data_IF_004517714154
#
_entry.id   IF_004517714154
#
_cell.length_a   1.000
_cell.length_b   1.000
_cell.length_c   1.000
_cell.angle_alpha   90.00
_cell.angle_beta   90.00
_cell.angle_gamma   90.00
#
_symmetry.space_group_name_H-M   'P 1'
#
loop_
_entity.id
_entity.type
_entity.pdbx_description
1 polymer ?
#
# COMPACT_ATOMS: atom_id res chain seq x y z
N UNK A 1 13.52 -4.62 7.51
CA UNK A 1 12.70 -3.13 6.92
C UNK A 1 11.20 -3.02 6.38
N UNK A 2 11.19 -4.68 5.58
CA UNK A 2 9.90 -4.62 5.38
C UNK A 2 8.90 -5.28 6.33
N UNK A 3 7.85 -5.37 6.44
CA UNK A 3 6.95 -5.90 7.56
C UNK A 3 5.25 -6.39 6.68
N UNK A 4 5.45 -7.56 6.21
CA UNK A 4 4.26 -7.69 5.44
C UNK A 4 3.28 -8.39 6.86
N UNK A 5 1.96 -7.99 6.22
CA UNK A 5 0.68 -8.44 7.40
C UNK A 5 0.19 -9.18 6.67
N UNK A 6 -0.18 -10.41 6.50
CA UNK A 6 -1.00 -10.93 6.36
C UNK A 6 -2.60 -10.52 6.57
N UNK A 7 -3.58 -10.52 5.03
CA UNK A 7 -4.49 -10.06 5.26
C UNK A 7 -5.92 -11.16 5.75
N UNK A 8 -6.23 -11.38 6.86
CA UNK A 8 -7.74 -12.18 7.57
C UNK A 8 -8.72 -10.86 7.44
N UNK A 9 -9.86 -11.58 7.06
CA UNK A 9 -10.85 -11.14 7.05
C UNK A 9 -11.18 -10.39 8.47
N UNK A 10 -11.56 -9.01 8.43
CA UNK A 10 -11.89 -8.74 9.43
C UNK A 10 -11.38 -7.03 10.38
N UNK A 11 -9.55 -7.16 10.20
CA UNK A 11 -9.13 -6.10 10.78
C UNK A 11 -7.68 -5.45 10.33
N UNK A 12 -7.86 -5.57 9.53
CA UNK A 12 -6.24 -4.46 8.64
C UNK A 12 -6.52 -3.01 8.75
N UNK A 13 -7.46 -2.35 9.29
CA UNK A 13 -7.70 -1.29 9.65
C UNK A 13 -7.13 -0.39 10.22
N UNK A 14 -6.19 -1.36 11.24
CA UNK A 14 -5.43 -0.66 12.42
C UNK A 14 -4.12 -0.49 11.45
N UNK A 15 -3.43 -1.19 10.90
CA UNK A 15 -2.12 -1.43 9.83
C UNK A 15 -1.82 -0.36 8.70
N UNK A 16 -2.61 0.52 8.45
CA UNK A 16 -2.96 1.60 7.22
C UNK A 16 -2.70 2.90 8.28
N UNK A 17 -1.86 3.70 7.60
CA UNK A 17 -1.44 4.90 7.63
C UNK A 17 -1.83 5.71 6.88
N UNK A 18 -2.19 7.04 6.91
CA UNK A 18 -2.80 7.84 5.85
C UNK A 18 -1.82 8.54 4.82
N UNK A 19 -2.07 8.77 3.98
CA UNK A 19 -1.15 9.13 2.89
C UNK A 19 0.19 8.13 2.59
N UNK A 20 0.04 6.60 2.92
CA UNK A 20 1.18 6.04 2.77
C UNK A 20 1.28 5.00 1.51
N UNK A 21 1.71 4.71 0.87
CA UNK A 21 2.48 3.65 -0.10
C UNK A 21 2.50 1.93 0.61
N UNK A 22 1.21 1.44 -0.69
CA UNK A 22 1.49 -0.09 0.35
C UNK A 22 1.19 -0.98 -1.22
N UNK A 23 1.84 -2.44 -1.34
CA UNK A 23 1.84 -3.43 -1.93
C UNK A 23 1.07 -3.58 -1.48
N UNK A 24 -0.48 -4.25 -1.95
CA UNK A 24 -0.97 -6.23 -2.04
C UNK A 24 -0.74 -6.49 -3.08
N UNK A 25 -0.43 -8.27 -2.35
CA UNK A 25 0.01 -8.96 -2.74
C UNK A 25 -0.88 -10.38 -2.85
N UNK A 26 -1.33 -11.06 -3.59
CA UNK A 26 -2.20 -12.20 -4.16
C UNK A 26 -1.10 -13.44 -4.13
N UNK A 27 -1.21 -14.55 -3.38
CA UNK A 27 -0.44 -15.40 -2.87
C UNK A 27 -1.22 -16.93 -3.11
N UNK A 28 -0.48 -17.74 -3.39
CA UNK A 28 -0.79 -19.56 -3.29
C UNK A 28 0.22 -19.84 -2.44
N UNK A 29 0.10 -20.95 -1.52
CA UNK A 29 0.68 -22.10 -1.05
C UNK A 29 1.46 -22.58 -1.96
N UNK A 30 2.89 -22.81 -1.90
CA UNK A 30 3.96 -23.93 -2.78
C UNK A 30 3.24 -25.10 -2.51
N UNK A 31 2.91 -26.30 -3.34
CA UNK A 31 2.49 -27.27 -3.12
C UNK A 31 3.77 -28.22 -2.73
N UNK A 32 4.07 -28.83 -1.44
CA UNK A 32 4.99 -30.08 -1.94
C UNK A 32 4.55 -31.37 -2.00
N UNK A 33 4.31 -31.46 -3.21
CA UNK A 33 4.31 -32.96 -3.49
C UNK A 33 4.89 -34.00 -2.69
N UNK A 34 4.39 -34.50 -1.75
CA UNK A 34 3.94 -35.54 -1.26
C UNK A 34 3.19 -36.10 -0.46
N UNK A 35 2.17 -37.30 -0.87
CA UNK A 35 0.80 -37.51 -0.29
C UNK A 35 -0.51 -36.32 -0.64
N UNK A 36 -1.18 -37.40 -1.52
CA UNK A 36 -2.37 -37.11 -1.95
C UNK A 36 -3.59 -36.71 -0.24
N UNK A 37 -3.51 -35.35 -0.21
CA UNK A 37 -4.95 -34.83 0.21
C UNK A 37 -4.88 -33.62 -0.60
N UNK A 38 -6.33 -33.51 -1.28
CA UNK A 38 -6.86 -32.32 -2.00
C UNK A 38 -7.12 -31.19 -0.73
N UNK A 39 -6.24 -30.72 0.15
CA UNK A 39 -6.14 -29.34 0.90
C UNK A 39 -6.15 -28.29 0.18
N UNK A 40 -6.54 -27.74 -0.41
CA UNK A 40 -7.36 -26.53 -0.72
C UNK A 40 -6.24 -25.59 -1.19
N UNK A 41 -5.86 -25.59 -2.57
CA UNK A 41 -5.20 -24.22 -2.96
C UNK A 41 -5.15 -22.98 -2.64
N UNK A 42 -5.55 -22.40 -0.74
CA UNK A 42 -6.18 -21.40 -0.32
C UNK A 42 -5.32 -20.27 -1.16
N UNK A 43 -6.35 -19.21 -1.78
CA UNK A 43 -5.34 -17.73 -2.11
C UNK A 43 -5.35 -17.16 -1.06
N UNK A 44 -4.07 -16.83 -0.73
CA UNK A 44 -3.52 -15.88 0.77
C UNK A 44 -3.69 -14.31 0.18
N UNK A 45 -3.59 -13.63 0.70
CA UNK A 45 -3.32 -12.03 0.41
C UNK A 45 -2.47 -11.59 1.71
N UNK A 46 -1.06 -10.42 1.27
CA UNK A 46 -0.71 -9.97 2.05
C UNK A 46 -0.89 -8.27 2.04
N UNK A 47 -0.75 -7.55 3.06
CA UNK A 47 -0.09 -6.45 3.09
C UNK A 47 1.05 -5.65 3.18
N UNK A 48 1.96 -4.84 2.27
CA UNK A 48 3.41 -4.75 2.71
C UNK A 48 3.31 -3.03 2.54
N UNK A 49 3.66 -2.66 3.76
CA UNK A 49 4.21 -1.00 3.87
C UNK A 49 5.22 -0.88 2.81
N UNK A 50 5.25 0.32 1.83
CA UNK A 50 6.66 0.60 1.10
C UNK A 50 7.34 1.50 1.86
N UNK A 51 8.85 1.54 2.51
CA UNK A 51 9.23 2.09 3.68
C UNK A 51 9.70 3.27 3.06
N UNK A 52 9.17 4.45 3.06
CA UNK A 52 9.44 5.73 2.60
C UNK A 52 10.76 6.53 3.52
N UNK A 53 10.65 6.22 4.94
CA UNK A 53 11.19 6.81 5.68
C UNK A 53 12.67 5.89 5.91
N UNK A 54 12.63 5.28 5.51
CA UNK A 54 13.84 4.40 4.87
C UNK A 54 14.88 4.10 4.48
N UNK A 55 14.55 4.18 2.92
CA UNK A 55 14.96 4.15 1.65
C UNK A 55 13.94 4.86 0.79
N UNK A 56 14.71 5.59 0.31
CA UNK A 56 14.47 6.43 -1.03
C UNK A 56 13.77 5.92 -1.87
N UNK A 57 12.71 6.44 -2.90
CA UNK A 57 12.36 6.03 -3.89
C UNK A 57 12.35 5.48 -5.08
N UNK A 58 13.01 6.04 -5.47
CA UNK A 58 14.30 6.14 -6.20
C UNK A 58 15.70 6.00 -6.30
N UNK A 59 15.79 4.69 -6.66
CA UNK A 59 17.49 3.99 -6.67
C UNK A 59 18.27 4.48 -8.56
N UNK A 60 18.45 4.77 -7.46
CA UNK A 60 20.24 4.45 -9.05
C UNK A 60 20.57 3.23 -9.12
N UNK A 61 20.83 2.92 -10.48
CA UNK A 61 21.71 2.02 -10.57
C UNK A 61 22.37 2.03 -11.65
N UNK A 62 24.08 1.36 -11.36
CA UNK A 62 24.76 1.53 -11.76
C UNK A 62 24.65 1.74 -13.92
N UNK A 63 25.45 2.65 -14.23
CA UNK A 63 25.34 3.03 -15.35
C UNK A 63 25.90 1.98 -16.54
N UNK A 64 25.25 1.95 -17.42
CA UNK A 64 25.40 0.69 -18.61
C UNK A 64 25.28 1.29 -19.89
N UNK A 65 26.27 1.44 -20.93
CA UNK A 65 26.13 1.97 -21.83
C UNK A 65 26.28 3.80 -21.79
N UNK A 66 26.61 4.22 -20.72
CA UNK A 66 26.67 5.72 -20.82
C UNK A 66 25.38 6.36 -20.48
N UNK A 67 24.53 5.20 -20.41
CA UNK A 67 22.90 5.64 -19.54
C UNK A 67 22.55 5.80 -18.23
N UNK A 68 21.86 6.36 -17.64
CA UNK A 68 21.68 6.50 -16.38
C UNK A 68 19.93 5.48 -16.36
N UNK A 69 19.76 5.24 -15.32
CA UNK A 69 19.16 4.03 -14.54
C UNK A 69 18.79 4.35 -13.62
N UNK A 70 17.08 4.85 -13.43
CA UNK A 70 16.43 4.51 -12.18
C UNK A 70 15.49 3.56 -12.10
N UNK A 71 15.21 3.23 -10.93
CA UNK A 71 14.16 2.22 -10.25
C UNK A 71 13.63 2.43 -9.00
N UNK A 72 12.16 2.05 -9.24
CA UNK A 72 11.34 2.64 -8.05
C UNK A 72 11.35 1.68 -6.84
N UNK A 73 11.60 1.73 -5.99
CA UNK A 73 11.67 0.91 -4.84
C UNK A 73 10.60 -0.10 -4.95
N UNK A 74 9.16 0.06 -5.14
CA UNK A 74 8.44 -0.98 -5.55
C UNK A 74 8.53 -1.62 -6.37
N UNK A 75 9.68 -1.84 -7.63
CA UNK A 75 10.27 -2.68 -8.43
C UNK A 75 10.61 -3.44 -7.88
N UNK A 76 11.62 -2.90 -7.08
CA UNK A 76 12.54 -4.06 -6.28
C UNK A 76 12.12 -4.42 -5.33
N UNK A 77 11.08 -4.02 -4.62
CA UNK A 77 10.70 -4.78 -3.45
C UNK A 77 9.79 -5.91 -3.92
N UNK A 78 9.02 -5.80 -5.58
CA UNK A 78 7.90 -6.75 -6.10
C UNK A 78 8.97 -7.92 -6.86
N UNK A 79 10.33 -7.73 -7.58
CA UNK A 79 10.95 -8.45 -7.87
C UNK A 79 11.57 -9.39 -6.72
N UNK A 80 11.60 -8.93 -5.27
CA UNK A 80 11.97 -9.85 -4.14
C UNK A 80 10.96 -10.23 -3.22
N UNK A 81 10.10 -10.29 -3.60
CA UNK A 81 8.59 -10.83 -2.72
C UNK A 81 8.85 -12.63 -2.83
N UNK A 82 9.62 -13.20 -3.67
CA UNK A 82 9.36 -14.50 -3.22
C UNK A 82 10.56 -14.84 -2.35
N UNK A 83 11.48 -13.97 -2.00
CA UNK A 83 12.57 -13.64 -0.59
C UNK A 83 11.56 -13.43 0.41
N UNK A 84 10.53 -12.75 0.29
CA UNK A 84 9.94 -12.14 1.64
C UNK A 84 9.03 -13.23 1.95
N UNK A 85 8.73 -14.01 1.21
CA UNK A 85 7.44 -15.17 1.14
C UNK A 85 7.70 -16.38 0.92
N UNK A 86 8.50 -16.76 1.85
CA UNK A 86 9.31 -18.35 1.61
C UNK A 86 8.17 -19.41 1.63
N UNK A 87 7.69 -20.29 0.45
CA UNK A 87 7.09 -21.35 0.73
C UNK A 87 5.47 -20.69 0.46
N UNK A 88 5.54 -19.82 -0.63
CA UNK A 88 4.45 -18.95 -1.55
C UNK A 88 4.83 -18.74 -2.85
N UNK A 89 3.72 -19.34 -3.36
CA UNK A 89 4.19 -18.21 -5.28
C UNK A 89 3.27 -17.18 -5.14
N UNK A 90 4.04 -16.41 -5.91
CA UNK A 90 3.06 -15.03 -5.69
C UNK A 90 2.50 -14.98 -7.02
N UNK A 91 1.14 -14.22 -6.83
CA UNK A 91 0.36 -14.51 -8.46
C UNK A 91 0.22 -13.59 -8.64
N UNK A 92 0.26 -12.17 -8.05
CA UNK A 92 -0.44 -11.20 -8.30
C UNK A 92 0.36 -9.72 -6.87
N UNK A 93 0.96 -8.47 -7.63
CA UNK A 93 1.28 -7.49 -6.84
C UNK A 93 1.18 -6.12 -7.11
N UNK A 94 -0.09 -5.35 -6.32
CA UNK A 94 -0.43 -4.02 -7.05
C UNK A 94 -0.17 -3.10 -5.78
N UNK A 95 -0.03 -1.83 -6.15
CA UNK A 95 -0.06 -0.82 -5.68
C UNK A 95 -1.01 0.35 -5.05
N UNK A 96 -1.41 0.22 -3.45
CA UNK A 96 -2.52 1.15 -3.47
C UNK A 96 -1.94 2.43 -2.27
N UNK A 97 -2.82 3.41 -2.28
CA UNK A 97 -2.39 4.66 -1.46
C UNK A 97 -3.53 4.64 -0.88
N UNK A 98 -3.81 5.23 0.58
CA UNK A 98 -5.04 5.25 1.03
C UNK A 98 -4.89 6.91 1.88
N UNK A 99 -5.64 7.46 1.39
CA UNK A 99 -6.10 8.97 2.00
C UNK A 99 -7.42 8.95 3.19
N UNK A 100 -6.71 9.81 4.46
CA UNK A 100 -8.32 9.95 5.15
C UNK A 100 -7.90 11.28 5.13
N UNK A 101 -9.12 11.50 5.16
CA UNK A 101 -9.71 13.26 5.10
C UNK A 101 -9.56 13.32 6.53
N UNK A 102 -8.67 14.40 6.75
CA UNK A 102 -8.40 15.57 8.02
C UNK A 102 -9.67 16.69 8.23
N UNK A 103 -10.46 16.08 7.63
CA UNK A 103 -11.86 17.55 8.04
C UNK A 103 -12.43 17.33 9.17
N UNK A 104 -12.49 18.15 9.76
CA UNK A 104 -12.62 18.43 11.59
C UNK A 104 -14.15 19.41 10.81
N UNK A 105 -14.91 18.69 11.05
CA UNK A 105 -16.24 19.26 11.07
C UNK A 105 -16.45 19.57 12.53
N UNK A 106 -16.53 20.24 12.77
CA UNK A 106 -16.65 20.94 14.78
C UNK A 106 -18.49 21.30 14.27
N UNK A 107 -19.14 20.55 14.53
CA UNK A 107 -20.65 20.49 14.58
C UNK A 107 -20.34 21.53 16.03
N UNK A 108 -20.56 22.55 16.09
CA UNK A 108 -21.27 23.10 17.52
C UNK A 108 -22.83 22.75 17.85
N UNK A 109 -22.97 21.75 18.13
CA UNK A 109 -23.79 21.26 19.16
C UNK A 109 -23.58 20.78 20.54
N UNK A 110 -24.02 21.86 21.44
CA UNK A 110 -23.84 22.00 22.52
C UNK A 110 -23.10 22.03 23.82
N UNK A 111 -22.43 22.81 24.37
CA UNK A 111 -21.65 23.31 25.98
C UNK A 111 -21.48 22.02 26.48
N UNK A 112 -20.10 21.12 25.99
CA UNK A 112 -19.33 20.10 26.99
C UNK A 112 -17.78 20.53 26.25
N UNK A 113 -17.11 20.10 27.18
CA UNK A 113 -15.71 20.29 27.91
C UNK A 113 -14.54 20.05 26.07
N UNK A 114 -14.62 20.91 26.09
CA UNK A 114 -13.69 21.15 24.40
C UNK A 114 -12.42 20.14 24.67
N UNK A 115 -11.82 20.27 25.52
CA UNK A 115 -10.74 19.30 25.48
C UNK A 115 -10.80 17.69 25.60
N UNK A 116 -12.23 17.23 26.15
CA UNK A 116 -12.61 15.44 26.11
C UNK A 116 -12.89 15.65 24.46
N UNK A 117 -14.11 16.55 23.91
CA UNK A 117 -14.36 16.46 22.74
C UNK A 117 -13.10 16.32 21.76
N UNK A 118 -12.16 17.08 21.68
CA UNK A 118 -10.78 17.21 21.43
C UNK A 118 -9.94 15.58 20.98
N UNK A 119 -9.79 15.21 22.04
CA UNK A 119 -9.23 13.81 22.84
C UNK A 119 -10.00 12.94 22.11
N UNK A 120 -11.22 12.95 22.14
CA UNK A 120 -12.58 11.89 21.16
C UNK A 120 -12.53 12.06 20.00
N UNK A 121 -11.99 13.39 19.31
CA UNK A 121 -11.98 13.06 17.63
C UNK A 121 -10.57 12.97 17.79
N UNK A 122 -9.49 13.15 18.28
CA UNK A 122 -8.13 12.70 18.26
C UNK A 122 -8.06 11.16 18.45
N UNK A 123 -8.81 10.61 18.95
CA UNK A 123 -9.42 9.00 18.61
C UNK A 123 -9.96 8.45 17.57
N UNK A 124 -10.83 9.33 17.31
CA UNK A 124 -11.77 8.89 15.91
C UNK A 124 -10.95 9.01 14.93
N UNK A 125 -9.60 10.58 14.95
CA UNK A 125 -8.85 10.48 13.81
C UNK A 125 -8.22 9.36 13.47
N UNK A 126 -7.93 8.29 14.50
CA UNK A 126 -6.86 7.35 14.02
C UNK A 126 -7.49 6.38 13.72
N UNK A 127 -9.25 6.56 13.33
CA UNK A 127 -10.01 5.45 12.87
C UNK A 127 -11.06 6.34 12.10
N UNK A 128 -10.49 7.13 11.38
CA UNK A 128 -11.62 8.04 11.01
C UNK A 128 -11.56 7.41 9.36
N UNK A 129 -13.00 7.61 8.65
CA UNK A 129 -13.28 7.43 7.40
C UNK A 129 -12.30 7.08 7.00
N UNK A 130 -12.06 5.98 5.59
CA UNK A 130 -11.29 6.20 4.18
C UNK A 130 -12.32 7.20 3.15
N UNK A 131 -11.70 8.33 2.77
CA UNK A 131 -12.12 9.72 2.23
C UNK A 131 -11.39 9.06 0.62
N UNK A 132 -10.45 8.36 0.44
CA UNK A 132 -9.61 7.91 -1.23
C UNK A 132 -8.99 6.73 -0.78
N UNK A 133 -9.54 5.80 -2.04
CA UNK A 133 -8.64 4.70 -1.94
C UNK A 133 -8.10 5.07 -3.42
N UNK A 134 -6.73 4.69 -3.71
CA UNK A 134 -6.29 5.12 -5.31
C UNK A 134 -5.86 3.67 -4.86
N UNK A 135 -5.72 2.98 -6.21
CA UNK A 135 -5.30 1.75 -6.83
C UNK A 135 -4.60 1.76 -7.84
N UNK A 136 -4.17 0.95 -8.66
CA UNK A 136 -3.36 0.52 -9.46
C UNK A 136 -4.41 -0.45 -10.32
N UNK A 137 -4.49 0.26 -11.92
CA UNK A 137 -5.78 0.21 -12.91
C UNK A 137 -5.66 -1.13 -13.21
N UNK A 138 -4.59 -2.35 -13.50
CA UNK A 138 -4.19 -3.83 -13.60
C UNK A 138 -4.43 -4.36 -12.56
N UNK A 139 -5.19 -3.38 -11.32
CA UNK A 139 -5.86 -5.06 -10.26
C UNK A 139 -7.16 -5.76 -10.68
N UNK A 140 -7.35 -6.68 -10.96
CA UNK A 140 -8.34 -7.14 -11.31
C UNK A 140 -9.44 -7.35 -10.39
N UNK A 141 -10.74 -7.58 -11.03
CA UNK A 141 -11.94 -6.79 -9.96
C UNK A 141 -12.39 -7.38 -8.95
N UNK A 142 -11.87 -8.75 -9.29
CA UNK A 142 -12.54 -10.09 -8.03
C UNK A 142 -11.40 -9.66 -7.17
N UNK A 143 -10.36 -9.08 -6.96
CA UNK A 143 -9.46 -9.22 -6.09
C UNK A 143 -9.51 -7.12 -5.76
N UNK A 144 -9.84 -6.36 -6.07
CA UNK A 144 -10.28 -5.27 -6.28
C UNK A 144 -11.29 -5.52 -4.67
N UNK A 145 -12.34 -6.46 -5.58
CA UNK A 145 -13.69 -6.65 -4.73
C UNK A 145 -13.03 -7.04 -3.38
N UNK A 146 -12.39 -7.95 -3.01
CA UNK A 146 -11.67 -8.10 -1.70
C UNK A 146 -11.45 -7.65 -0.69
N UNK A 147 -10.03 -6.18 -1.81
CA UNK A 147 -9.28 -5.73 -0.51
C UNK A 147 -10.93 -4.38 0.04
N UNK A 148 -12.17 -4.41 -1.31
CA UNK A 148 -12.78 -2.99 -0.75
C UNK A 148 -13.71 -3.55 0.63
N UNK A 149 -13.63 -5.31 0.53
CA UNK A 149 -13.98 -5.68 1.96
C UNK A 149 -13.64 -6.07 3.14
N UNK A 150 -12.27 -6.39 3.03
CA UNK A 150 -11.84 -6.08 3.75
C UNK A 150 -11.30 -5.10 4.33
N UNK A 151 -10.64 -3.96 3.56
CA UNK A 151 -10.89 -2.56 4.21
C UNK A 151 -11.95 -2.04 4.58
N UNK A 152 -13.43 -2.37 4.13
CA UNK A 152 -14.65 -1.34 4.10
C UNK A 152 -14.59 -0.42 3.23
N UNK A 153 -14.11 -0.14 2.58
CA UNK A 153 -14.05 0.96 1.55
C UNK A 153 -15.09 0.79 0.50
N UNK A 154 -15.86 1.77 0.34
CA UNK A 154 -17.15 2.18 -0.31
C UNK A 154 -16.28 2.35 -1.94
N UNK A 155 -17.72 1.98 -2.64
CA UNK A 155 -17.48 2.17 -4.05
C UNK A 155 -16.84 3.53 -4.29
N UNK A 156 -17.65 4.61 -3.79
CA UNK A 156 -17.65 6.00 -4.28
C UNK A 156 -16.42 6.64 -3.72
N UNK A 157 -15.57 5.95 -2.38
CA UNK A 157 -13.89 5.95 -2.29
C UNK A 157 -12.78 6.02 -3.07
N UNK A 158 -13.16 5.07 -4.30
CA UNK A 158 -12.11 4.52 -4.74
C UNK A 158 -12.08 5.61 -6.25
N UNK A 159 -10.31 5.29 -6.33
CA UNK A 159 -10.04 6.53 -7.26
C UNK A 159 -8.77 5.30 -8.42
N UNK A 160 -9.24 5.49 -9.19
CA UNK A 160 -8.35 4.49 -10.48
C UNK A 160 -7.09 5.00 -10.62
N UNK A 161 -5.68 4.66 -10.19
CA UNK A 161 -4.16 5.20 -10.39
C UNK A 161 -3.65 4.72 -11.20
N UNK A 162 -2.56 4.31 -11.66
CA UNK A 162 -1.51 4.11 -12.27
C UNK A 162 -0.73 3.23 -11.78
N UNK A 163 0.73 2.32 -11.91
CA UNK A 163 1.20 0.97 -11.80
C UNK A 163 2.22 1.66 -10.41
N UNK A 164 2.07 3.47 -10.96
CA UNK A 164 2.80 4.03 -9.63
C UNK A 164 2.43 5.32 -8.87
N UNK A 165 1.62 5.43 -7.74
CA UNK A 165 1.08 6.37 -6.99
C UNK A 165 1.73 7.21 -6.62
N UNK A 166 1.16 8.43 -5.92
CA UNK A 166 2.25 9.54 -5.48
C UNK A 166 2.74 10.02 -6.43
N UNK A 167 2.83 10.93 -7.55
CA UNK A 167 3.24 11.50 -8.39
C UNK A 167 4.21 12.95 -7.57
N UNK A 168 3.75 13.32 -6.95
CA UNK A 168 4.34 14.09 -5.91
C UNK A 168 5.83 13.91 -5.40
N UNK A 169 5.84 12.45 -5.73
CA UNK A 169 7.59 12.06 -5.22
C UNK A 169 8.30 12.33 -6.52
N UNK A 170 7.96 12.35 -7.65
CA UNK A 170 8.67 12.88 -8.77
C UNK A 170 9.44 13.89 -8.67
N UNK A 171 9.20 14.88 -7.85
CA UNK A 171 9.95 16.08 -7.23
C UNK A 171 11.26 15.85 -6.72
N UNK A 172 11.44 14.91 -6.18
CA UNK A 172 12.93 13.86 -5.58
C UNK A 172 13.39 13.06 -6.47
N UNK A 173 13.27 12.91 -8.19
CA UNK A 173 13.68 12.61 -8.95
C UNK A 173 15.42 12.79 -9.41
N UNK A 174 16.58 11.75 -9.11
CA UNK A 174 17.58 12.40 -8.93
C UNK A 174 18.20 12.46 -9.94
N UNK A 175 18.69 13.86 -10.27
CA UNK A 175 19.15 14.65 -11.43
C UNK A 175 20.50 13.84 -11.86
N UNK A 176 20.65 12.52 -12.77
CA UNK A 176 21.93 12.18 -13.36
C UNK A 176 23.23 13.18 -13.66
N UNK A 177 22.83 14.52 -13.78
CA UNK A 177 23.83 15.24 -15.09
C UNK A 177 24.22 16.81 -13.68
N UNK A 178 24.19 15.98 -12.72
CA UNK A 178 24.24 17.03 -11.25
C UNK A 178 23.20 18.56 -11.34
N UNK A 179 24.13 19.46 -10.41
CA UNK A 179 23.45 20.83 -10.82
C UNK A 179 23.87 21.34 -12.57
N UNK A 180 23.94 20.92 -13.61
CA UNK A 180 24.09 21.84 -14.94
C UNK A 180 22.71 21.79 -15.94
N UNK A 181 21.51 22.61 -14.77
CA UNK A 181 20.46 23.63 -14.71
C UNK A 181 20.47 24.39 -13.81
N UNK A 182 21.28 25.86 -13.76
CA UNK A 182 21.30 27.07 -13.74
C UNK A 182 21.61 27.89 -15.15
#
# INVERSE_FOLDING_TARGET
FLSPVMIQAGDIRTFIRDRRLYLVIRMSKKSCNYSETKETSGTYYALMKIPHSKAPRFIELPKHNGRFYLMFIEDIIRANLPSVFPGYVIESCYSIKISRDADIYIEDENGGNIVEKIRKKIKRRKIGALSRFMYDHDMPDDFLEFICDAFNIKRDDLVVGGRYLNLQDLAQLPNPRGKCLE
#
